data_IF_587483072410
#
_entry.id   IF_587483072410
#
_cell.length_a   1.000
_cell.length_b   1.000
_cell.length_c   1.000
_cell.angle_alpha   90.00
_cell.angle_beta   90.00
_cell.angle_gamma   90.00
#
_symmetry.space_group_name_H-M   'P 1'
#
loop_
_entity.id
_entity.type
_entity.pdbx_description
1 polymer ?
#
# COMPACT_ATOMS: atom_id res chain seq x y z
N UNK A 1 -9.35 -11.66 17.36
CA UNK A 1 -10.13 -10.43 17.14
C UNK A 1 -9.43 -9.10 16.97
N UNK A 2 -9.38 -8.93 15.26
CA UNK A 2 -8.65 -7.83 15.18
C UNK A 2 -8.63 -6.06 15.02
N UNK A 3 -7.77 -5.46 14.84
CA UNK A 3 -7.55 -3.93 15.55
C UNK A 3 -8.53 -3.53 13.78
N UNK A 4 -9.55 -2.36 14.15
CA UNK A 4 -10.39 -1.80 12.74
C UNK A 4 -8.85 -1.18 12.22
N UNK A 5 -9.51 -0.75 10.97
CA UNK A 5 -8.71 0.00 10.02
C UNK A 5 -8.49 1.37 10.98
N UNK A 6 -7.29 2.03 10.45
CA UNK A 6 -5.86 1.34 9.82
C UNK A 6 -5.29 0.41 9.89
N UNK A 7 -4.61 0.48 8.91
CA UNK A 7 -3.41 -0.63 8.93
C UNK A 7 -2.16 -0.44 8.10
N UNK A 8 -1.13 -0.41 8.60
CA UNK A 8 0.09 0.16 7.63
C UNK A 8 0.89 -1.10 7.94
N UNK A 9 2.27 -1.19 6.51
CA UNK A 9 3.39 -1.72 6.11
C UNK A 9 4.25 -0.43 6.23
N UNK A 10 5.72 -0.69 6.48
CA UNK A 10 6.42 0.28 6.75
C UNK A 10 7.92 -0.43 5.67
N UNK A 11 8.62 0.11 4.87
CA UNK A 11 9.57 -0.45 3.99
C UNK A 11 10.45 0.41 4.52
N UNK A 12 11.87 -0.49 4.77
CA UNK A 12 13.17 0.70 4.28
C UNK A 12 13.72 0.11 3.35
N UNK A 13 13.95 1.10 2.00
CA UNK A 13 15.11 0.53 1.15
C UNK A 13 16.20 0.81 0.71
N UNK A 14 16.87 0.66 1.98
CA UNK A 14 17.99 0.69 2.35
C UNK A 14 19.29 1.93 1.57
N UNK A 15 18.34 3.12 1.17
CA UNK A 15 19.10 4.12 0.50
C UNK A 15 17.90 4.99 0.36
N UNK A 16 18.18 6.44 0.25
CA UNK A 16 17.53 7.22 -0.77
C UNK A 16 17.33 6.95 -2.32
N UNK A 17 15.70 6.88 -2.41
CA UNK A 17 15.46 6.54 -3.59
C UNK A 17 14.52 7.97 -4.07
N UNK A 18 14.36 7.91 -5.78
CA UNK A 18 13.66 8.85 -5.90
C UNK A 18 12.22 7.57 -6.28
N UNK A 19 11.15 7.70 -6.31
CA UNK A 19 9.74 7.21 -6.20
C UNK A 19 8.90 7.77 -7.46
N UNK A 20 8.46 6.97 -8.78
CA UNK A 20 7.89 7.33 -9.90
C UNK A 20 6.12 6.91 -9.71
N UNK A 21 6.24 5.56 -8.92
CA UNK A 21 4.72 5.02 -8.96
C UNK A 21 5.09 4.07 -7.39
N UNK A 22 3.86 3.30 -7.04
CA UNK A 22 3.95 2.37 -6.27
C UNK A 22 3.11 1.21 -7.17
N UNK A 23 3.07 0.01 -6.84
CA UNK A 23 2.28 -1.65 -7.43
C UNK A 23 1.71 -1.88 -5.62
N UNK A 24 0.49 -2.67 -5.98
CA UNK A 24 0.25 -3.17 -5.32
C UNK A 24 -0.58 -4.67 -6.12
N UNK A 25 -0.47 -5.90 -5.12
CA UNK A 25 -1.38 -7.13 -6.09
C UNK A 25 -1.69 -7.45 -4.67
N UNK A 26 -3.25 -7.94 -5.05
CA UNK A 26 -4.00 -8.74 -3.88
C UNK A 26 -3.50 -9.96 -3.54
N UNK A 27 -3.71 -10.68 -2.51
CA UNK A 27 -2.98 -11.80 -2.29
C UNK A 27 -4.72 -13.14 -3.00
N UNK A 28 -5.14 -13.24 -3.90
CA UNK A 28 -5.67 -14.35 -4.00
C UNK A 28 -5.59 -15.76 -4.38
N UNK A 29 -4.12 -15.60 -4.08
CA UNK A 29 -3.46 -17.27 -4.33
C UNK A 29 -3.56 -18.15 -3.01
N UNK A 30 -3.68 -17.47 -1.49
CA UNK A 30 -3.84 -18.66 -0.75
C UNK A 30 -5.20 -18.78 -0.24
N UNK A 31 -6.09 -18.62 -1.18
CA UNK A 31 -7.41 -19.94 -0.72
C UNK A 31 -7.75 -20.31 -2.11
N UNK A 32 -8.98 -21.33 -1.88
CA UNK A 32 -9.75 -21.87 -3.27
C UNK A 32 -10.75 -20.90 -3.85
N UNK A 33 -11.15 -19.88 -2.91
CA UNK A 33 -12.04 -18.36 -3.57
C UNK A 33 -11.57 -17.38 -3.29
N UNK A 34 -10.14 -17.26 -3.53
CA UNK A 34 -9.42 -15.92 -3.14
C UNK A 34 -9.61 -15.39 -2.11
N UNK A 35 -8.78 -14.23 -1.53
CA UNK A 35 -8.92 -13.49 -0.52
C UNK A 35 -8.95 -11.79 -0.31
N UNK A 36 -10.55 -11.36 -1.04
CA UNK A 36 -10.63 -10.31 -1.18
C UNK A 36 -10.85 -9.09 -0.05
N UNK A 37 -10.32 -9.38 1.17
CA UNK A 37 -10.24 -8.78 2.02
C UNK A 37 -8.71 -7.11 2.04
N UNK A 38 -8.50 -7.15 0.43
CA UNK A 38 -7.25 -6.16 0.39
C UNK A 38 -8.02 -4.81 0.55
N UNK A 39 -7.76 -3.78 0.95
CA UNK A 39 -7.95 -2.21 1.56
C UNK A 39 -8.30 -1.85 -0.11
N UNK A 40 -9.57 -1.31 0.25
CA UNK A 40 -10.28 -0.33 -1.36
C UNK A 40 -9.80 1.13 -0.95
N UNK A 41 -8.81 1.42 -0.47
CA UNK A 41 -8.32 2.66 -0.05
C UNK A 41 -7.69 2.82 1.04
N UNK A 42 -6.34 3.39 0.32
CA UNK A 42 -4.77 3.48 0.14
C UNK A 42 -4.56 4.36 0.43
N UNK A 43 -3.14 4.45 1.22
CA UNK A 43 -1.94 5.93 1.22
C UNK A 43 -0.83 5.32 1.09
N UNK A 44 -0.21 6.74 0.65
CA UNK A 44 1.40 5.75 0.22
C UNK A 44 2.10 7.49 0.94
N UNK A 45 2.89 6.96 1.89
CA UNK A 45 3.79 8.31 2.47
C UNK A 45 5.17 7.61 2.14
N UNK A 46 6.30 8.39 2.22
CA UNK A 46 7.26 8.73 2.13
C UNK A 46 8.09 9.34 3.26
N UNK A 47 9.59 8.95 3.54
CA UNK A 47 10.40 9.32 4.99
C UNK A 47 11.45 9.63 4.79
N UNK A 48 12.83 10.02 4.94
CA UNK A 48 13.98 9.95 4.82
C UNK A 48 14.54 9.39 6.15
N UNK A 49 13.60 9.43 7.64
CA UNK A 49 14.16 9.17 8.79
C UNK A 49 13.59 8.46 9.60
N UNK A 50 12.26 7.50 8.67
CA UNK A 50 11.16 6.77 9.64
C UNK A 50 10.56 7.05 10.11
N UNK A 51 10.79 8.81 10.95
CA UNK A 51 9.82 9.67 11.64
C UNK A 51 8.89 10.68 11.30
N UNK A 52 9.52 11.17 10.12
CA UNK A 52 8.78 11.87 9.91
C UNK A 52 8.29 11.74 8.39
N UNK A 53 7.09 11.99 8.36
CA UNK A 53 6.05 11.69 6.57
C UNK A 53 5.39 12.44 6.29
N UNK A 54 5.54 12.62 4.77
CA UNK A 54 5.54 13.36 3.50
C UNK A 54 4.43 11.93 3.38
N UNK A 55 2.85 12.94 2.74
CA UNK A 55 2.18 12.02 2.13
C UNK A 55 2.17 12.48 0.86
N UNK A 56 1.77 11.37 -0.11
CA UNK A 56 2.19 11.10 -1.66
C UNK A 56 0.63 11.19 -2.33
N UNK A 57 -0.87 10.85 -1.27
CA UNK A 57 -1.83 11.02 -1.92
C UNK A 57 -2.65 9.62 -1.22
N UNK A 58 -3.64 9.70 -1.55
CA UNK A 58 -4.73 8.80 -0.96
C UNK A 58 -5.34 8.46 -2.65
N UNK A 59 -5.52 6.89 -2.68
CA UNK A 59 -5.92 5.86 -3.46
C UNK A 59 -6.84 5.51 -3.35
N UNK A 60 -8.15 5.46 -4.17
CA UNK A 60 -8.68 3.49 -4.38
C UNK A 60 -7.59 2.97 -4.79
N UNK A 61 -8.48 1.73 -4.35
CA UNK A 61 -7.83 0.82 -5.15
C UNK A 61 -8.86 -0.67 -5.39
N UNK A 62 -8.85 -1.40 -5.68
CA UNK A 62 -9.94 -2.92 -6.06
C UNK A 62 -9.49 -3.56 -5.54
N UNK A 63 -9.56 -4.17 -4.80
CA UNK A 63 -9.79 -5.56 -4.05
C UNK A 63 -9.78 -6.99 -4.73
N UNK A 64 -10.69 -6.72 -6.06
CA UNK A 64 -10.81 -8.03 -6.84
C UNK A 64 -9.99 -8.05 -8.05
N UNK A 65 -9.09 -7.15 -8.23
CA UNK A 65 -8.49 -7.29 -9.41
C UNK A 65 -7.24 -7.66 -9.27
N UNK A 66 -6.92 -8.74 -10.01
CA UNK A 66 -6.14 -10.01 -9.99
C UNK A 66 -4.51 -9.73 -10.10
N UNK A 67 -4.23 -8.59 -10.99
CA UNK A 67 -3.02 -8.01 -11.72
C UNK A 67 -2.65 -6.72 -10.54
N UNK A 68 -1.18 -6.61 -10.87
CA UNK A 68 -1.31 -5.38 -9.93
C UNK A 68 -1.60 -4.03 -10.42
N UNK A 69 -1.68 -3.15 -9.41
CA UNK A 69 -2.66 -1.78 -9.71
C UNK A 69 -1.26 -0.87 -8.94
N UNK A 70 -1.40 -0.08 -10.08
CA UNK A 70 -0.42 1.10 -10.52
C UNK A 70 -0.78 2.75 -9.62
N UNK A 71 0.20 2.98 -8.73
CA UNK A 71 -0.48 4.59 -7.96
C UNK A 71 0.53 5.21 -8.59
N UNK A 72 0.49 6.46 -9.21
CA UNK A 72 1.53 7.51 -9.52
C UNK A 72 1.32 8.19 -8.59
N UNK A 73 2.93 8.72 -8.14
CA UNK A 73 3.33 9.28 -6.98
C UNK A 73 3.62 10.96 -7.64
N UNK A 74 3.55 11.90 -6.86
CA UNK A 74 4.21 13.53 -7.19
C UNK A 74 5.12 13.37 -7.81
N UNK A 75 5.63 14.15 -8.62
CA UNK A 75 6.86 14.33 -9.08
C UNK A 75 8.05 14.59 -8.29
N UNK A 76 8.97 14.18 -8.12
CA UNK A 76 10.49 14.20 -7.46
C UNK A 76 10.03 13.62 -5.69
N UNK A 77 9.19 12.67 -5.52
CA UNK A 77 8.49 11.73 -4.55
C UNK A 77 9.93 10.97 -4.17
N UNK A 78 10.64 11.48 -2.93
CA UNK A 78 12.13 11.16 -3.12
C UNK A 78 12.01 10.49 -1.51
N UNK A 79 12.62 9.51 -0.68
CA UNK A 79 12.43 8.81 0.70
C UNK A 79 13.16 7.78 0.60
N UNK A 80 13.60 7.06 2.04
CA UNK A 80 14.88 6.13 2.59
C UNK A 80 13.67 5.24 2.65
N UNK A 81 12.75 5.67 3.25
CA UNK A 81 11.48 4.46 4.33
C UNK A 81 10.36 5.12 3.10
N UNK A 82 9.35 3.98 2.47
CA UNK A 82 7.73 4.13 2.47
C UNK A 82 7.20 3.65 2.88
N UNK A 83 5.68 3.90 3.55
CA UNK A 83 4.76 4.04 4.18
C UNK A 83 3.23 2.79 2.83
N UNK A 84 2.88 2.38 2.88
CA UNK A 84 1.53 1.93 3.00
C UNK A 84 0.63 1.79 3.99
N UNK A 85 -0.33 2.64 4.21
CA UNK A 85 -1.82 2.58 4.96
C UNK A 85 -2.87 2.35 4.29
N UNK A 86 -3.50 1.03 4.83
CA UNK A 86 -4.77 0.76 4.33
C UNK A 86 -5.48 1.45 5.31
N UNK A 87 -6.20 2.54 4.38
CA UNK A 87 -7.31 3.35 5.13
C UNK A 87 -8.89 2.85 5.67
N UNK A 88 -9.47 1.60 4.53
CA UNK A 88 -10.31 1.22 4.24
C UNK A 88 -10.44 0.09 3.94
N UNK A 89 -11.43 -1.14 4.65
CA UNK A 89 -11.52 -2.00 3.56
C UNK A 89 -12.52 -2.30 3.08
N UNK A 90 -13.06 -3.19 2.06
CA UNK A 90 -14.48 -3.58 1.54
C UNK A 90 -15.22 -3.57 2.70
N UNK A 91 -16.45 -3.74 2.27
CA UNK A 91 -18.04 -4.31 2.77
C UNK A 91 -17.84 -5.79 3.67
N UNK A 92 -17.80 -5.74 4.97
CA UNK A 92 -17.63 -6.92 5.83
C UNK A 92 -16.52 -7.11 6.46
N UNK A 93 -15.31 -6.49 6.20
CA UNK A 93 -14.11 -6.39 6.24
C UNK A 93 -13.75 -5.31 6.81
N UNK A 94 -13.77 -5.03 8.35
CA UNK A 94 -13.08 -3.46 8.63
C UNK A 94 -11.81 -3.71 9.68
N UNK A 95 -11.27 -5.22 9.76
CA UNK A 95 -10.75 -5.30 10.56
C UNK A 95 -9.15 -6.06 10.56
N UNK A 96 -9.27 -6.38 9.07
CA UNK A 96 -7.87 -7.16 8.41
C UNK A 96 -7.35 -6.61 7.09
N UNK A 97 -6.31 -6.19 7.09
CA UNK A 97 -5.49 -5.99 5.60
C UNK A 97 -5.09 -7.35 5.33
N UNK A 98 -5.13 -7.30 3.74
CA UNK A 98 -4.33 -8.59 3.57
C UNK A 98 -4.02 -7.55 1.90
N UNK A 99 -2.47 -8.19 1.88
CA UNK A 99 -2.16 -8.14 0.51
C UNK A 99 -1.00 -8.98 0.15
N UNK A 100 -1.02 -9.25 -1.13
CA UNK A 100 0.10 -10.20 -1.42
C UNK A 100 1.35 -9.27 -1.84
N UNK A 101 1.31 -8.31 -2.97
CA UNK A 101 2.35 -7.74 -2.97
C UNK A 101 2.63 -6.76 -2.72
N UNK A 102 3.51 -5.44 -1.99
CA UNK A 102 3.79 -3.69 -2.55
C UNK A 102 5.32 -3.99 -3.09
N UNK A 103 4.97 -2.82 -4.14
CA UNK A 103 6.33 -2.54 -4.88
C UNK A 103 6.23 -1.37 -5.33
N UNK A 104 8.08 -0.41 -5.02
CA UNK A 104 8.07 0.68 -5.45
C UNK A 104 9.04 0.70 -6.99
N UNK A 105 8.37 1.56 -8.21
CA UNK A 105 9.01 1.58 -8.81
C UNK A 105 9.95 2.89 -9.22
N UNK A 106 11.21 2.55 -9.49
CA UNK A 106 12.25 4.01 -9.09
C UNK A 106 12.34 4.36 -10.93
N UNK A 107 12.91 5.79 -10.90
CA UNK A 107 13.77 6.66 -11.88
C UNK A 107 14.74 5.76 -12.67
#
# INVERSE_FOLDING_TARGET
>A
NGSAYPHSITVDMGAVRTIKRFGTLNSLYDGPEGDDRAPIKIQFLVSLDNITWTSLGEYSSNNTILTEQFYQTPAGATGRYFKLVGLQGPSGNSQYMVLGEVSAYLF
#
